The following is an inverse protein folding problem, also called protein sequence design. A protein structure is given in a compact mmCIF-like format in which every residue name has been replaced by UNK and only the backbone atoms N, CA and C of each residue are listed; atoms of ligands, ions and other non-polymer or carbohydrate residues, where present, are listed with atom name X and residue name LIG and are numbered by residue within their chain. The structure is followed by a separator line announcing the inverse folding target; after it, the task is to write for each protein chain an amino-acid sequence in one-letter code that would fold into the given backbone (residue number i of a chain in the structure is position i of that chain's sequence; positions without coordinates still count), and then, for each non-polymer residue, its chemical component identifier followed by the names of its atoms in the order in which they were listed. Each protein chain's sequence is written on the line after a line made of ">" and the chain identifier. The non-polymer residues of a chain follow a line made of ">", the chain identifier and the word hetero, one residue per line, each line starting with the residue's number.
data_IF_518768075680
#
_entry.id   IF_518768075680
#
_cell.length_a   1.000
_cell.length_b   1.000
_cell.length_c   1.000
_cell.angle_alpha   90.00
_cell.angle_beta   90.00
_cell.angle_gamma   90.00
#
_symmetry.space_group_name_H-M   'P 1'
#
loop_
_entity.id
_entity.type
_entity.pdbx_description
1 polymer ?
#
# COMPACT_ATOMS: atom_id res chain seq x y z
N UNK A 1 20.92 41.98 -52.44
CA UNK A 1 21.07 41.09 -51.74
C UNK A 1 20.53 40.86 -50.43
N UNK A 2 19.13 40.07 -50.25
CA UNK A 2 18.12 40.39 -49.02
C UNK A 2 18.68 38.79 -48.41
N UNK A 3 19.23 39.18 -47.37
CA UNK A 3 19.99 38.25 -46.10
C UNK A 3 18.28 37.42 -45.48
N UNK A 4 18.00 36.28 -45.71
CA UNK A 4 16.83 36.01 -44.84
C UNK A 4 17.47 35.56 -43.76
N UNK A 5 17.18 35.52 -42.60
CA UNK A 5 17.90 35.24 -41.18
C UNK A 5 16.91 34.17 -40.56
N UNK A 6 17.40 32.85 -40.83
CA UNK A 6 16.52 31.78 -40.82
C UNK A 6 16.80 31.45 -38.96
N UNK A 7 15.77 31.99 -37.78
CA UNK A 7 15.53 31.53 -36.40
C UNK A 7 15.43 29.95 -36.52
N UNK A 8 15.85 29.41 -36.07
CA UNK A 8 15.79 28.16 -35.81
C UNK A 8 15.29 28.08 -34.15
N UNK A 9 14.24 27.49 -34.08
CA UNK A 9 13.35 27.48 -32.59
C UNK A 9 13.68 26.25 -32.41
N UNK A 10 14.70 26.04 -31.33
CA UNK A 10 14.78 25.04 -30.57
C UNK A 10 13.35 24.71 -29.39
N UNK A 11 12.87 23.59 -30.05
CA UNK A 11 11.99 23.30 -29.16
C UNK A 11 12.41 22.20 -27.74
N UNK A 12 12.47 23.06 -26.89
CA UNK A 12 13.07 21.93 -25.83
C UNK A 12 11.77 21.37 -25.52
N UNK A 13 11.10 20.02 -25.85
CA UNK A 13 10.25 18.77 -25.34
C UNK A 13 10.83 18.26 -23.86
N UNK A 14 10.52 19.01 -23.00
CA UNK A 14 11.26 18.12 -21.52
C UNK A 14 9.76 17.37 -21.64
N UNK A 15 10.17 15.89 -22.04
CA UNK A 15 9.94 14.88 -21.79
C UNK A 15 10.06 14.66 -19.58
N UNK A 16 8.54 15.25 -19.48
CA UNK A 16 8.13 14.58 -18.26
C UNK A 16 7.64 13.08 -18.03
N UNK A 17 8.83 12.58 -17.56
CA UNK A 17 8.31 10.71 -17.05
C UNK A 17 7.58 10.71 -16.03
N UNK A 18 6.16 10.55 -16.96
CA UNK A 18 4.81 10.78 -15.92
C UNK A 18 5.78 8.96 -15.31
N UNK A 19 5.59 8.89 -14.06
CA UNK A 19 6.32 7.54 -13.40
C UNK A 19 4.47 7.50 -13.26
N UNK A 20 4.45 5.42 -13.69
CA UNK A 20 3.18 5.13 -13.89
C UNK A 20 2.65 4.69 -12.28
N UNK A 21 3.27 4.72 -11.07
CA UNK A 21 3.38 4.60 -10.14
C UNK A 21 4.21 5.55 -8.92
N UNK A 22 3.25 6.28 -8.35
CA UNK A 22 3.72 7.24 -7.18
C UNK A 22 3.85 6.62 -5.83
N UNK A 23 4.27 6.64 -5.23
CA UNK A 23 4.29 6.20 -3.98
C UNK A 23 4.77 6.82 -2.26
N UNK A 24 3.72 6.95 -1.45
CA UNK A 24 3.61 7.90 -0.24
C UNK A 24 3.61 7.40 0.59
N UNK A 25 5.10 7.02 1.89
CA UNK A 25 4.67 6.59 2.99
C UNK A 25 4.28 7.39 3.98
N UNK A 26 2.87 6.90 4.90
CA UNK A 26 2.48 6.91 5.58
C UNK A 26 2.67 6.35 7.42
N UNK A 27 3.82 6.19 7.29
CA UNK A 27 3.92 5.94 8.76
C UNK A 27 3.92 6.96 9.92
N UNK A 28 3.91 7.93 9.57
CA UNK A 28 3.40 8.83 10.63
C UNK A 28 1.50 9.21 11.08
N UNK A 29 1.65 10.20 12.10
CA UNK A 29 -0.07 11.28 12.25
C UNK A 29 -0.15 9.71 12.74
N UNK A 30 -0.15 8.64 13.19
CA UNK A 30 -1.34 7.23 13.88
C UNK A 30 -1.72 7.60 15.06
N UNK A 31 -2.75 7.64 15.35
CA UNK A 31 -3.18 7.65 16.70
C UNK A 31 -3.73 6.16 17.40
N UNK A 32 -3.06 5.48 18.23
CA UNK A 32 -3.12 4.14 18.66
C UNK A 32 -4.44 4.20 20.13
N UNK A 33 -4.90 3.10 19.90
CA UNK A 33 -6.13 3.12 21.38
C UNK A 33 -6.24 1.67 21.15
N UNK A 34 -6.70 1.12 21.95
CA UNK A 34 -8.01 -0.33 22.49
C UNK A 34 -9.25 -0.07 22.64
N UNK A 35 -10.26 -0.90 21.88
CA UNK A 35 -11.55 -0.99 22.51
C UNK A 35 -12.41 0.33 22.02
N UNK A 36 -12.04 1.18 21.32
CA UNK A 36 -12.85 2.05 20.96
C UNK A 36 -13.47 2.06 19.61
N UNK A 37 -14.59 2.68 19.32
CA UNK A 37 -14.95 3.04 17.86
C UNK A 37 -14.74 4.47 17.16
N UNK A 38 -14.45 5.40 18.41
CA UNK A 38 -13.23 6.55 18.10
C UNK A 38 -12.37 6.54 18.91
N UNK A 39 -11.20 7.58 18.64
CA UNK A 39 -9.86 8.00 19.41
C UNK A 39 -10.23 8.53 20.64
N UNK A 40 -10.36 8.08 21.64
CA UNK A 40 -10.25 8.97 22.87
C UNK A 40 -9.50 9.79 22.58
N UNK A 41 -9.48 10.89 23.76
CA UNK A 41 -8.47 11.82 23.93
C UNK A 41 -7.41 11.85 24.03
N UNK A 42 -7.15 11.07 25.13
CA UNK A 42 -5.75 10.28 25.15
C UNK A 42 -5.47 9.05 24.36
N UNK A 43 -5.72 9.06 22.95
CA UNK A 43 -5.23 8.18 22.14
C UNK A 43 -3.82 8.32 21.82
N UNK A 44 -2.85 7.50 21.88
CA UNK A 44 -1.80 7.67 21.87
C UNK A 44 -1.27 7.93 20.45
N UNK A 45 -0.19 8.82 20.23
CA UNK A 45 0.56 9.24 19.21
C UNK A 45 2.07 8.11 18.52
N UNK A 46 1.82 7.46 17.70
CA UNK A 46 2.46 5.99 17.29
C UNK A 46 2.85 6.51 16.05
N UNK A 47 4.08 6.54 15.38
CA UNK A 47 4.79 5.80 14.09
C UNK A 47 4.95 4.38 13.83
N UNK A 48 4.86 3.89 12.81
CA UNK A 48 5.21 2.56 12.28
C UNK A 48 6.18 2.31 11.79
N UNK A 49 6.66 1.14 12.29
CA UNK A 49 6.00 -0.01 12.78
C UNK A 49 5.86 0.59 14.15
N UNK A 50 4.45 -0.42 14.65
CA UNK A 50 4.59 -0.55 15.79
C UNK A 50 3.71 -1.36 15.92
N UNK A 51 3.71 -1.69 17.72
CA UNK A 51 3.54 -3.49 18.47
C UNK A 51 2.97 -2.78 19.67
N UNK A 52 1.71 -3.28 19.97
CA UNK A 52 1.28 -2.64 21.44
C UNK A 52 1.74 -3.97 22.61
N UNK A 53 2.13 -4.96 22.17
CA UNK A 53 2.88 -6.02 22.66
C UNK A 53 4.67 -5.82 23.06
N UNK A 54 5.24 -4.51 22.31
CA UNK A 54 6.60 -3.83 22.76
C UNK A 54 6.25 -2.69 23.66
N UNK A 55 5.12 -2.08 23.24
CA UNK A 55 4.81 -0.77 24.37
C UNK A 55 4.68 -0.79 25.66
N UNK A 56 5.98 -0.09 26.42
CA UNK A 56 6.27 -0.18 27.25
C UNK A 56 5.15 -0.09 28.92
N UNK A 57 4.12 0.61 27.99
CA UNK A 57 2.70 0.94 28.81
C UNK A 57 1.12 0.03 28.56
N UNK A 58 1.63 -0.89 27.04
CA UNK A 58 0.96 -2.11 27.32
C UNK A 58 1.24 -2.75 28.61
N UNK A 59 -0.37 -3.45 29.30
CA UNK A 59 -0.30 -4.59 30.70
C UNK A 59 -0.07 -5.97 29.54
N UNK A 60 1.25 -6.39 29.07
CA UNK A 60 1.66 -7.53 28.81
C UNK A 60 1.90 -8.09 28.03
N UNK A 61 2.93 -9.11 27.85
CA UNK A 61 3.93 -8.89 26.98
C UNK A 61 2.80 -10.32 26.03
N UNK A 62 2.33 -10.97 26.43
CA UNK A 62 1.09 -12.00 25.48
C UNK A 62 -0.27 -11.53 25.46
N UNK A 63 -0.21 -10.08 25.43
CA UNK A 63 -1.73 -9.08 25.57
C UNK A 63 -2.40 -9.73 23.92
N UNK A 64 -3.16 -10.50 23.98
CA UNK A 64 -3.89 -10.75 22.92
C UNK A 64 -5.82 -9.83 22.96
N UNK A 65 -5.41 -8.74 21.92
CA UNK A 65 -6.68 -8.03 22.22
C UNK A 65 -6.97 -7.70 20.72
N UNK A 66 -7.95 -6.54 20.56
CA UNK A 66 -7.88 -5.24 19.42
C UNK A 66 -7.56 -4.41 19.80
N UNK A 67 -6.90 -3.64 19.10
CA UNK A 67 -6.17 -2.64 19.04
C UNK A 67 -6.62 -1.61 17.12
N UNK A 68 -6.82 -0.23 17.41
CA UNK A 68 -7.24 0.84 16.69
C UNK A 68 -6.24 1.56 16.05
N UNK A 69 -5.71 1.72 15.22
CA UNK A 69 -5.03 3.07 14.94
C UNK A 69 -5.78 3.72 13.55
N UNK A 70 -6.04 4.98 14.06
CA UNK A 70 -6.25 6.07 13.23
C UNK A 70 -5.48 6.93 12.74
N UNK A 71 -5.38 7.56 11.45
CA UNK A 71 -4.82 8.18 10.76
C UNK A 71 -5.34 8.95 9.76
N UNK A 72 -5.36 10.75 9.97
CA UNK A 72 -6.03 11.86 9.03
C UNK A 72 -5.01 11.93 7.80
N UNK A 73 -5.62 12.12 6.83
CA UNK A 73 -4.85 12.71 5.73
C UNK A 73 -5.70 13.34 4.94
N UNK A 74 -5.24 14.56 3.74
CA UNK A 74 -5.50 15.37 3.32
C UNK A 74 -4.86 14.60 1.35
N UNK A 75 -6.07 14.56 0.62
CA UNK A 75 -5.78 14.12 -0.49
C UNK A 75 -6.03 15.58 -1.23
N UNK A 76 -5.26 15.16 -2.51
CA UNK A 76 -5.12 16.71 -3.15
C UNK A 76 -6.18 16.47 -4.14
N UNK A 77 -6.41 17.44 -4.64
CA UNK A 77 -7.60 17.33 -5.95
C UNK A 77 -7.47 16.92 -6.85
N UNK A 78 -5.73 17.16 -7.55
CA UNK A 78 -5.51 16.51 -8.39
C UNK A 78 -5.04 15.17 -9.01
N UNK A 79 -5.28 14.45 -7.84
CA UNK A 79 -5.59 13.26 -7.75
C UNK A 79 -6.71 12.19 -8.05
N UNK A 80 -7.68 13.15 -8.59
CA UNK A 80 -9.32 12.71 -8.55
C UNK A 80 -9.31 12.07 -9.80
N UNK A 81 -8.54 12.05 -11.01
CA UNK A 81 -8.47 11.18 -12.14
C UNK A 81 -7.73 10.67 -11.96
N UNK A 82 -7.32 10.17 -11.01
CA UNK A 82 -6.03 8.65 -10.67
C UNK A 82 -6.86 7.76 -9.55
N UNK A 83 -6.21 6.52 -9.61
CA UNK A 83 -6.63 5.35 -8.49
C UNK A 83 -5.33 5.63 -7.62
N UNK A 84 -6.22 5.32 -6.27
CA UNK A 84 -5.56 5.05 -5.07
C UNK A 84 -5.83 3.94 -4.08
N UNK A 85 -4.64 3.47 -3.59
CA UNK A 85 -4.29 2.33 -3.03
C UNK A 85 -3.49 2.64 -1.57
N UNK A 86 -3.80 1.83 -0.85
CA UNK A 86 -3.11 1.88 0.14
C UNK A 86 -2.58 0.11 0.58
N UNK A 87 -1.23 0.35 0.75
CA UNK A 87 -0.68 -1.36 1.10
C UNK A 87 0.17 -1.03 2.57
N UNK A 88 -0.35 -2.21 3.33
CA UNK A 88 0.29 -2.63 4.60
C UNK A 88 1.64 -3.99 4.46
N UNK A 89 2.79 -3.63 4.96
CA UNK A 89 4.05 -4.54 4.56
C UNK A 89 3.49 -5.83 5.59
N UNK A 90 2.69 -5.45 6.84
CA UNK A 90 2.67 -6.20 8.17
C UNK A 90 1.90 -6.02 9.19
N UNK A 91 0.26 -6.49 9.35
CA UNK A 91 -0.38 -6.42 10.35
C UNK A 91 -0.60 -7.56 10.85
N UNK A 92 -0.43 -7.86 12.37
CA UNK A 92 -0.82 -9.38 12.57
C UNK A 92 -2.18 -8.87 13.72
N UNK A 93 -3.34 -9.96 13.59
CA UNK A 93 -3.11 -11.06 12.73
C UNK A 93 -4.91 -10.86 11.52
N UNK A 94 -5.58 -10.26 12.25
CA UNK A 94 -7.00 -9.70 11.52
C UNK A 94 -6.95 -8.11 11.31
N UNK A 95 -6.81 -7.90 9.54
CA UNK A 95 -7.07 -6.11 9.95
C UNK A 95 -8.20 -5.53 9.27
N UNK A 96 -9.01 -4.95 9.82
CA UNK A 96 -10.38 -4.25 8.92
C UNK A 96 -9.72 -3.06 8.97
N UNK A 97 -10.34 -2.70 7.32
CA UNK A 97 -9.76 -0.88 7.16
C UNK A 97 -11.04 -0.52 6.81
N UNK A 98 -11.06 1.01 7.38
CA UNK A 98 -12.00 1.64 7.22
C UNK A 98 -11.52 2.98 6.43
N UNK A 99 -11.93 3.89 5.73
CA UNK A 99 -11.82 4.99 5.11
C UNK A 99 -13.33 6.07 4.96
N UNK A 100 -12.66 7.30 5.98
CA UNK A 100 -14.07 7.99 5.75
C UNK A 100 -15.49 7.41 6.63
N UNK A 101 -15.29 6.50 6.94
CA UNK A 101 -16.46 5.52 7.61
C UNK A 101 -16.97 4.37 7.55
N UNK A 102 -16.44 4.01 6.09
CA UNK A 102 -16.73 2.66 5.18
C UNK A 102 -15.92 1.92 5.34
N UNK A 103 -16.16 0.34 5.59
CA UNK A 103 -15.20 -0.55 5.66
C UNK A 103 -14.79 -0.85 4.39
N UNK A 104 -13.58 -0.69 3.90
CA UNK A 104 -13.06 -1.31 2.48
C UNK A 104 -12.86 -2.70 2.07
N UNK A 105 -12.12 -3.27 3.53
CA UNK A 105 -12.04 -4.65 3.43
C UNK A 105 -11.42 -5.34 4.43
N UNK A 106 -11.65 -6.68 4.35
CA UNK A 106 -10.54 -7.32 6.11
C UNK A 106 -9.35 -8.05 5.44
N UNK A 107 -8.02 -7.92 5.95
CA UNK A 107 -7.07 -9.26 6.23
C UNK A 107 -6.81 -9.86 6.83
N UNK A 108 -6.55 -11.30 6.57
CA UNK A 108 -6.29 -12.35 7.38
C UNK A 108 -5.20 -12.74 7.02
N UNK A 109 -4.19 -13.28 8.29
CA UNK A 109 -2.49 -13.65 7.94
C UNK A 109 -1.61 -12.06 8.32
N UNK A 110 -1.05 -12.86 9.85
CA UNK A 110 0.08 -11.88 9.84
C UNK A 110 1.45 -11.82 9.37
N UNK A 111 1.59 -12.63 8.62
CA UNK A 111 2.76 -12.51 7.64
C UNK A 111 3.04 -12.01 6.24
N UNK A 112 1.77 -11.53 5.43
CA UNK A 112 1.73 -11.31 4.11
C UNK A 112 1.49 -9.77 4.08
N UNK A 113 2.22 -9.01 2.80
CA UNK A 113 1.79 -7.94 2.65
C UNK A 113 0.22 -7.40 1.95
N UNK A 114 -0.76 -7.45 1.29
CA UNK A 114 -1.41 -6.80 1.36
C UNK A 114 -1.92 -4.71 1.17
N UNK A 115 -3.07 -5.22 0.26
CA UNK A 115 -3.29 -3.76 -0.44
C UNK A 115 -4.76 -3.76 -0.76
N UNK A 116 -5.26 -2.47 0.00
CA UNK A 116 -6.56 -2.38 -0.74
C UNK A 116 -7.05 -0.88 -1.68
N UNK A 117 -8.05 -1.03 -2.35
CA UNK A 117 -8.07 0.15 -3.54
C UNK A 117 -8.98 1.23 -2.76
N UNK A 118 -8.51 2.20 -2.50
CA UNK A 118 -9.37 3.06 -1.68
C UNK A 118 -10.22 4.37 -2.48
N UNK A 119 -9.93 4.28 -3.75
CA UNK A 119 -10.47 5.67 -4.75
C UNK A 119 -11.78 5.79 -4.23
N UNK A 120 -12.77 5.26 -4.58
CA UNK A 120 -14.00 5.08 -4.37
C UNK A 120 -14.60 5.84 -2.79
N UNK A 121 -13.84 5.50 -2.02
CA UNK A 121 -14.03 6.27 -0.38
C UNK A 121 -13.48 7.02 -0.14
N UNK A 122 -12.41 8.04 -1.39
CA UNK A 122 -11.69 9.17 -0.83
C UNK A 122 -12.63 10.42 -1.18
N UNK A 123 -12.42 11.55 -0.53
CA UNK A 123 -12.57 12.71 -0.36
C UNK A 123 -11.77 13.47 -0.82
N UNK A 124 -11.61 13.88 -2.37
CA UNK A 124 -10.03 14.68 -3.00
C UNK A 124 -10.64 15.83 -2.45
N UNK A 125 -9.65 16.71 -2.70
CA UNK A 125 -9.21 18.32 -2.10
C UNK A 125 -9.82 18.38 -0.82
N UNK A 126 -9.78 17.29 0.31
CA UNK A 126 -10.34 17.16 1.65
C UNK A 126 -9.48 16.76 2.19
N UNK A 127 -9.64 16.60 3.92
CA UNK A 127 -9.37 15.64 5.10
C UNK A 127 -10.01 14.59 5.11
N UNK A 128 -9.12 12.90 4.89
CA UNK A 128 -9.97 11.54 5.00
C UNK A 128 -9.45 11.34 6.19
N UNK A 129 -10.43 10.21 6.57
CA UNK A 129 -9.91 9.44 7.92
C UNK A 129 -9.69 7.98 7.67
N UNK A 130 -8.65 7.34 7.85
CA UNK A 130 -8.28 5.99 7.62
C UNK A 130 -8.62 5.46 9.45
N UNK A 131 -9.43 4.21 9.30
CA UNK A 131 -9.41 3.39 10.45
C UNK A 131 -8.86 2.15 10.24
N UNK A 132 -7.94 1.97 10.48
CA UNK A 132 -7.46 0.01 10.99
C UNK A 132 -7.52 -0.72 12.12
N UNK A 133 -8.91 -1.48 12.23
CA UNK A 133 -8.83 -2.01 13.32
C UNK A 133 -8.31 -3.42 13.28
N UNK A 134 -7.19 -3.97 14.37
CA UNK A 134 -6.64 -4.89 14.14
C UNK A 134 -6.78 -5.91 15.68
N UNK A 135 -6.90 -7.21 15.14
CA UNK A 135 -7.03 -8.03 16.11
C UNK A 135 -5.61 -9.53 16.15
N UNK A 136 -5.22 -9.39 17.00
CA UNK A 136 -4.21 -10.31 17.15
C UNK A 136 -4.32 -11.71 17.87
N UNK A 137 -5.96 -11.78 18.20
CA UNK A 137 -5.97 -12.79 18.89
C UNK A 137 -6.62 -14.40 18.35
N UNK A 138 -6.24 -15.53 18.94
CA UNK A 138 -5.86 -16.45 18.51
C UNK A 138 -7.38 -16.75 17.75
N UNK A 139 -7.34 -17.88 16.46
CA UNK A 139 -8.83 -18.20 15.76
C UNK A 139 -8.23 -19.18 15.10
N UNK A 140 -9.54 -19.84 14.95
CA UNK A 140 -9.11 -21.20 13.71
C UNK A 140 -8.90 -21.15 12.10
N UNK A 141 -9.20 -19.35 11.70
CA UNK A 141 -9.15 -19.70 10.68
C UNK A 141 -8.14 -18.97 10.01
N UNK A 142 -6.86 -18.41 11.28
CA UNK A 142 -6.15 -17.73 10.90
C UNK A 142 -4.37 -17.96 11.84
N UNK A 143 -3.40 -18.26 10.70
CA UNK A 143 -2.06 -19.23 10.97
C UNK A 143 -1.64 -18.07 11.79
N UNK A 144 -0.69 -18.54 13.14
CA UNK A 144 -0.71 -20.24 13.77
C UNK A 144 -2.08 -19.84 14.32
N UNK A 145 -2.61 -21.43 14.57
CA UNK A 145 -3.95 -21.57 15.39
C UNK A 145 -3.78 -21.71 16.78
N UNK A 146 -2.37 -22.28 17.25
CA UNK A 146 -2.27 -22.06 18.29
C UNK A 146 -0.52 -22.09 18.32
N UNK A 147 -0.03 -21.32 19.03
CA UNK A 147 1.40 -21.42 19.58
C UNK A 147 1.79 -21.12 20.91
N UNK A 148 2.74 -21.04 21.14
CA UNK A 148 3.61 -21.12 22.06
C UNK A 148 4.10 -19.71 22.40
N UNK A 149 4.56 -19.28 21.34
CA UNK A 149 5.47 -18.43 20.46
C UNK A 149 4.25 -16.77 21.09
N UNK A 150 4.44 -15.32 21.48
CA UNK A 150 3.57 -13.99 21.18
C UNK A 150 3.60 -13.91 19.83
N UNK A 151 2.46 -13.73 19.43
CA UNK A 151 1.96 -12.95 18.11
C UNK A 151 1.78 -11.91 18.41
N UNK A 152 3.25 -10.50 17.91
CA UNK A 152 2.86 -9.05 18.28
C UNK A 152 1.98 -8.51 17.64
N UNK A 153 0.56 -8.42 18.55
CA UNK A 153 -0.20 -7.66 17.33
C UNK A 153 -0.12 -6.17 17.23
N UNK A 154 -0.52 -5.43 16.00
CA UNK A 154 -0.29 -4.63 15.58
C UNK A 154 -0.23 -4.34 14.16
N UNK A 155 0.13 -2.95 13.80
CA UNK A 155 0.93 -2.47 12.11
C UNK A 155 2.49 -2.41 12.66
N UNK A 156 3.11 -3.87 12.61
CA UNK A 156 4.56 -4.01 12.79
C UNK A 156 5.46 -3.67 11.35
N UNK A 157 4.65 -3.18 10.73
CA UNK A 157 5.97 -2.79 9.30
C UNK A 157 5.37 -1.73 8.61
N UNK A 158 5.69 -1.20 7.72
CA UNK A 158 5.45 -0.17 7.75
C UNK A 158 4.15 0.09 6.48
N UNK A 159 3.63 0.91 6.22
CA UNK A 159 2.59 1.33 4.99
C UNK A 159 2.68 2.34 4.63
N UNK A 160 2.39 2.65 2.75
CA UNK A 160 2.21 3.48 2.29
C UNK A 160 0.93 3.94 0.95
N UNK A 161 1.09 4.90 0.45
CA UNK A 161 -0.21 5.44 -0.49
C UNK A 161 0.05 5.07 -1.80
N UNK A 162 -0.52 4.30 -2.71
CA UNK A 162 0.25 4.32 -4.07
C UNK A 162 -0.97 4.99 -5.09
N UNK A 163 -0.34 5.64 -5.33
CA UNK A 163 -0.98 6.56 -6.71
C UNK A 163 -0.76 6.16 -7.89
N UNK A 164 -1.86 5.74 -8.42
CA UNK A 164 -1.94 5.11 -10.36
C UNK A 164 -2.58 5.75 -11.34
N UNK A 165 -2.10 5.66 -12.75
CA UNK A 165 -3.37 6.05 -13.61
C UNK A 165 -4.18 4.92 -13.73
N UNK A 166 -5.54 5.56 -14.43
CA UNK A 166 -6.87 4.48 -14.25
C UNK A 166 -6.18 2.88 -14.82
N UNK A 167 -5.09 2.97 -15.74
CA UNK A 167 -5.02 1.20 -16.24
C UNK A 167 -3.66 1.38 -15.62
N UNK A 168 -3.18 0.48 -15.03
CA UNK A 168 -1.94 -0.28 -14.51
C UNK A 168 -1.16 -1.33 -14.16
N UNK A 169 -0.53 -1.60 -13.70
CA UNK A 169 0.48 -2.65 -13.07
C UNK A 169 -0.15 -2.81 -12.05
N UNK A 170 -0.84 -3.64 -11.32
CA UNK A 170 -1.86 -4.03 -10.05
C UNK A 170 -1.50 -4.03 -9.07
N UNK A 171 -1.35 -3.40 -8.15
CA UNK A 171 -0.52 -3.41 -6.71
C UNK A 171 -1.84 -4.23 -5.58
N UNK A 172 -2.68 -4.70 -6.36
CA UNK A 172 -3.76 -6.18 -5.32
C UNK A 172 -3.35 -7.35 -5.69
N UNK A 173 -2.58 -7.56 -6.53
CA UNK A 173 -2.17 -9.02 -6.37
C UNK A 173 -0.92 -9.88 -5.23
N UNK A 174 -1.94 -10.31 -4.35
CA UNK A 174 -1.02 -10.80 -3.21
C UNK A 174 -0.19 -9.91 -2.30
N UNK A 175 -0.24 -8.23 -2.52
CA UNK A 175 0.47 -7.33 -1.71
C UNK A 175 1.37 -6.93 -2.69
N UNK A 176 1.30 -7.90 -4.08
CA UNK A 176 3.48 -7.66 -4.69
C UNK A 176 2.92 -6.76 -5.77
N UNK A 177 4.37 -6.00 -6.27
CA UNK A 177 4.24 -4.93 -7.27
C UNK A 177 3.59 -5.30 -8.91
N UNK A 178 2.83 -6.65 -8.74
CA UNK A 178 2.20 -7.07 -9.80
C UNK A 178 2.87 -7.28 -11.09
N UNK A 179 4.27 -8.18 -10.36
CA UNK A 179 5.09 -8.48 -11.82
C UNK A 179 6.17 -9.44 -11.44
N UNK A 180 5.45 -10.59 -11.80
CA UNK A 180 6.02 -11.84 -11.26
C UNK A 180 7.09 -12.77 -12.46
N UNK A 181 8.54 -13.37 -11.92
CA UNK A 181 9.35 -13.81 -13.03
C UNK A 181 9.57 -15.06 -12.73
N UNK A 182 9.16 -16.13 -13.12
CA UNK A 182 8.96 -17.81 -13.11
C UNK A 182 10.29 -18.22 -14.51
N UNK A 183 11.49 -18.34 -13.54
CA UNK A 183 12.13 -18.89 -14.30
C UNK A 183 12.02 -20.22 -13.95
N UNK A 184 12.14 -20.54 -15.60
CA UNK A 184 12.17 -22.25 -15.78
C UNK A 184 13.37 -23.02 -15.93
N UNK A 185 14.31 -22.50 -16.82
CA UNK A 185 15.85 -23.15 -16.92
C UNK A 185 16.88 -22.05 -16.78
N UNK A 186 17.38 -22.22 -15.94
CA UNK A 186 18.59 -21.33 -15.34
C UNK A 186 20.16 -22.14 -15.96
N UNK A 187 20.70 -21.96 -16.58
CA UNK A 187 21.91 -22.11 -17.33
C UNK A 187 23.28 -21.16 -17.75
N UNK A 188 24.57 -21.47 -17.84
CA UNK A 188 25.54 -19.98 -18.49
C UNK A 188 24.92 -19.16 -19.83
N UNK A 189 24.71 -20.26 -20.61
CA UNK A 189 24.48 -19.55 -21.80
C UNK A 189 22.89 -19.01 -22.18
N UNK A 190 21.80 -19.46 -21.28
CA UNK A 190 20.42 -19.72 -21.45
C UNK A 190 19.76 -19.01 -20.66
N UNK A 191 18.75 -18.60 -20.51
CA UNK A 191 17.97 -18.60 -19.19
C UNK A 191 16.42 -18.07 -19.87
N UNK A 192 15.26 -19.58 -19.43
CA UNK A 192 14.19 -19.20 -20.20
C UNK A 192 13.14 -19.38 -18.60
N UNK A 193 12.28 -18.43 -18.88
CA UNK A 193 11.37 -18.68 -17.88
C UNK A 193 9.75 -17.72 -19.11
N UNK A 194 9.12 -17.24 -17.61
CA UNK A 194 7.44 -16.63 -17.90
C UNK A 194 7.96 -15.58 -16.99
N UNK A 195 7.52 -14.01 -17.89
CA UNK A 195 6.90 -13.38 -16.88
C UNK A 195 5.25 -12.67 -16.82
N UNK A 196 4.61 -12.86 -15.76
CA UNK A 196 3.71 -12.93 -15.38
C UNK A 196 3.27 -11.34 -15.02
N UNK A 197 2.36 -10.38 -15.49
CA UNK A 197 2.03 -9.05 -15.35
C UNK A 197 0.86 -9.07 -15.04
N UNK A 198 0.28 -8.67 -13.87
CA UNK A 198 -1.47 -8.32 -13.39
C UNK A 198 -1.70 -6.68 -13.64
N UNK A 199 -2.56 -6.51 -14.79
CA UNK A 199 -2.90 -5.24 -15.16
C UNK A 199 -4.40 -5.17 -14.77
N UNK A 200 -4.66 -4.16 -14.05
CA UNK A 200 -5.84 -3.48 -13.52
C UNK A 200 -6.19 -2.47 -14.13
N UNK A 201 -7.76 -2.10 -14.11
CA UNK A 201 -8.34 -1.17 -15.69
C UNK A 201 -9.52 -0.59 -14.79
N UNK A 202 -9.85 0.98 -14.37
CA UNK A 202 -11.24 0.92 -14.88
C UNK A 202 -11.77 2.07 -15.79
N UNK A 203 -12.14 1.11 -16.83
CA UNK A 203 -12.65 1.59 -17.58
C UNK A 203 -11.90 0.87 -18.99
N UNK A 204 -12.82 1.04 -19.90
CA UNK A 204 -12.52 -0.03 -21.29
C UNK A 204 -11.11 0.87 -22.43
N UNK A 205 -9.80 0.43 -21.90
CA UNK A 205 -8.85 1.29 -22.26
C UNK A 205 -7.99 0.30 -22.85
N UNK A 206 -7.66 0.30 -24.16
CA UNK A 206 -6.23 -0.48 -24.72
C UNK A 206 -4.99 0.16 -23.92
N UNK A 207 -4.44 -1.13 -23.42
CA UNK A 207 -2.28 -0.44 -22.86
C UNK A 207 -1.66 -1.11 -23.61
N UNK A 208 -0.60 -0.65 -23.88
CA UNK A 208 0.35 -0.72 -24.38
C UNK A 208 1.69 -1.66 -23.15
N UNK A 209 2.26 -2.79 -23.06
CA UNK A 209 2.72 -3.59 -22.54
C UNK A 209 3.97 -3.26 -22.93
N UNK A 210 5.20 -2.52 -22.36
CA UNK A 210 6.46 -2.75 -22.86
C UNK A 210 7.38 -3.39 -22.08
N UNK A 211 8.17 -4.23 -22.44
CA UNK A 211 9.04 -5.49 -21.30
C UNK A 211 10.42 -5.46 -21.62
N UNK A 212 11.21 -4.79 -20.71
CA UNK A 212 13.04 -4.52 -21.53
C UNK A 212 13.55 -5.20 -19.93
N UNK A 213 14.46 -6.26 -20.54
CA UNK A 213 15.45 -7.15 -19.76
C UNK A 213 16.82 -6.57 -20.39
N UNK A 214 17.37 -5.86 -19.31
CA UNK A 214 18.73 -5.63 -19.41
C UNK A 214 19.66 -6.58 -18.39
N UNK A 215 20.83 -7.21 -18.67
CA UNK A 215 22.02 -7.53 -18.15
C UNK A 215 22.82 -6.36 -17.07
N UNK A 216 22.79 -6.86 -16.12
CA UNK A 216 23.89 -6.21 -15.16
C UNK A 216 24.61 -6.04 -15.30
N UNK A 217 25.64 -4.51 -15.06
CA UNK A 217 26.77 -4.08 -15.99
C UNK A 217 27.76 -4.64 -14.93
#
# INVERSE_FOLDING_TARGET
>A
MKRYLTILLLLNVVATTASAREVFPINEGWRFFFKSEKPPDNARHVTLPHSWNTDPLAQGYWLETTGSYQNGMYIPVEWASKRLFVKFYGVQSVADLFVNGYHVGTHRGGATAFTFEITDKIRFGSDNSMLMVVSNSSRDDVLPTSTDMNLYGGIYREAELILTERTAISPLYLGSDGVLVHPQTVGPEKIEGEIEVHITSKGDNSCTLNVDITSPR
#
